data_IF_091808921177
#
_entry.id   IF_091808921177
#
_cell.length_a   1.000
_cell.length_b   1.000
_cell.length_c   1.000
_cell.angle_alpha   90.00
_cell.angle_beta   90.00
_cell.angle_gamma   90.00
#
_symmetry.space_group_name_H-M   'P 1'
#
loop_
_entity.id
_entity.type
_entity.pdbx_description
1 polymer ?
#
# COMPACT_ATOMS: atom_id res chain seq x y z
N UNK A 1 -20.82 -3.52 4.89
CA UNK A 1 -20.52 -3.00 5.91
C UNK A 1 -20.92 -4.03 7.23
N UNK A 2 -19.80 -5.14 7.40
CA UNK A 2 -19.79 -6.04 8.39
C UNK A 2 -19.85 -5.10 9.94
N UNK A 3 -21.03 -5.38 11.10
CA UNK A 3 -21.02 -4.82 12.05
C UNK A 3 -19.50 -4.47 13.32
N UNK A 4 -19.05 -5.78 12.83
CA UNK A 4 -17.90 -7.16 13.80
C UNK A 4 -16.93 -7.18 12.80
N UNK A 5 -16.26 -6.74 11.79
CA UNK A 5 -15.65 -7.52 10.62
C UNK A 5 -14.05 -6.38 10.45
N UNK A 6 -13.19 -6.61 10.44
CA UNK A 6 -12.32 -5.75 10.51
C UNK A 6 -12.30 -5.01 8.70
N UNK A 7 -12.56 -3.58 8.40
CA UNK A 7 -12.15 -3.57 7.06
C UNK A 7 -10.84 -3.95 6.41
N UNK A 8 -10.90 -5.01 5.77
CA UNK A 8 -9.57 -5.16 4.59
C UNK A 8 -9.53 -4.59 3.36
N UNK A 9 -8.52 -3.69 2.98
CA UNK A 9 -8.85 -3.33 1.45
C UNK A 9 -8.08 -4.63 0.54
N UNK A 10 -9.20 -4.70 -0.21
CA UNK A 10 -9.36 -5.67 -1.35
C UNK A 10 -8.91 -5.06 -2.91
N UNK A 11 -9.66 -3.88 -3.34
CA UNK A 11 -9.20 -3.41 -4.53
C UNK A 11 -9.57 -1.80 -4.61
N UNK A 12 -8.01 -0.70 -5.30
CA UNK A 12 -7.89 0.13 -5.25
C UNK A 12 -8.01 0.64 -6.23
N UNK A 13 -8.89 1.41 -6.93
CA UNK A 13 -8.65 1.87 -8.33
C UNK A 13 -8.85 3.69 -8.04
N UNK A 14 -7.73 4.04 -8.89
CA UNK A 14 -7.30 5.54 -9.02
C UNK A 14 -7.86 5.73 -10.09
N UNK A 15 -8.16 7.01 -10.47
CA UNK A 15 -9.01 7.49 -11.49
C UNK A 15 -8.25 8.84 -11.52
N UNK A 16 -7.13 9.11 -12.18
CA UNK A 16 -6.52 10.22 -12.17
C UNK A 16 -7.34 10.52 -13.67
N UNK A 17 -7.61 11.88 -13.13
CA UNK A 17 -8.07 12.88 -14.51
C UNK A 17 -7.94 12.99 -15.78
N UNK A 18 -6.66 12.05 -16.31
CA UNK A 18 -5.61 12.25 -17.28
C UNK A 18 -5.91 11.06 -18.18
N UNK A 19 -5.78 10.68 -19.67
CA UNK A 19 -6.03 9.59 -20.58
C UNK A 19 -5.61 8.34 -19.80
N UNK A 20 -6.07 6.83 -20.34
CA UNK A 20 -6.01 6.87 -19.09
C UNK A 20 -4.90 5.22 -18.63
N UNK A 21 -4.28 5.73 -17.47
CA UNK A 21 -3.43 4.90 -16.61
C UNK A 21 -4.39 4.32 -15.49
N UNK A 22 -5.95 3.75 -15.87
CA UNK A 22 -6.18 3.06 -14.44
C UNK A 22 -5.35 1.86 -14.24
N UNK A 23 -5.00 2.42 -13.05
CA UNK A 23 -3.63 1.36 -12.39
C UNK A 23 -5.12 1.00 -11.09
N UNK A 24 -5.54 -0.41 -11.49
CA UNK A 24 -6.23 -1.42 -10.54
C UNK A 24 -4.86 -1.52 -8.96
N UNK A 25 -5.07 -1.75 -8.51
CA UNK A 25 -4.16 -2.50 -7.41
C UNK A 25 -4.81 -3.53 -6.54
N UNK A 26 -4.35 -4.55 -6.34
CA UNK A 26 -5.13 -5.60 -6.22
C UNK A 26 -4.60 -5.69 -4.29
N UNK A 27 -5.08 -6.22 -3.58
CA UNK A 27 -4.28 -6.60 -2.22
C UNK A 27 -4.41 -7.91 -1.58
N UNK A 28 -3.68 -8.52 -1.99
CA UNK A 28 -3.76 -10.27 -1.17
C UNK A 28 -2.56 -10.31 0.39
N UNK A 29 -2.96 -10.98 1.25
CA UNK A 29 -1.97 -11.15 2.57
C UNK A 29 -2.03 -10.26 3.13
N UNK A 30 -3.16 -9.13 3.54
CA UNK A 30 -3.08 -7.86 4.38
C UNK A 30 -2.63 -8.78 5.68
N UNK A 31 -1.51 -7.94 6.06
CA UNK A 31 -1.30 -7.78 8.12
C UNK A 31 -1.32 -6.30 8.33
N UNK A 32 -2.27 -7.15 9.44
CA UNK A 32 -3.15 -5.24 10.13
C UNK A 32 -1.82 -4.66 11.08
N UNK A 33 -0.77 -5.56 11.18
CA UNK A 33 0.44 -4.77 11.68
C UNK A 33 2.11 -5.13 11.14
N UNK A 34 2.84 -3.93 11.11
CA UNK A 34 4.38 -4.24 10.71
C UNK A 34 4.49 -4.98 11.51
N UNK A 35 5.51 -6.09 11.11
CA UNK A 35 6.35 -6.84 11.90
C UNK A 35 7.41 -6.56 12.34
N UNK A 36 8.44 -6.12 11.26
CA UNK A 36 9.39 -5.46 11.54
C UNK A 36 9.42 -3.73 11.28
N UNK A 37 9.53 -3.08 12.26
CA UNK A 37 9.40 -1.17 11.36
C UNK A 37 10.82 -0.91 11.11
N UNK A 38 11.42 -1.38 11.10
CA UNK A 38 13.31 -1.21 10.33
C UNK A 38 12.45 -1.31 8.92
N UNK A 39 11.84 -2.04 8.42
CA UNK A 39 12.01 -1.74 6.77
C UNK A 39 11.44 -0.16 6.35
N UNK A 40 11.16 0.58 7.14
CA UNK A 40 10.43 2.30 7.28
C UNK A 40 12.11 2.33 7.22
N UNK A 41 13.05 1.90 7.75
CA UNK A 41 15.24 2.89 7.61
C UNK A 41 15.30 3.00 5.96
N UNK A 42 15.61 3.90 5.94
CA UNK A 42 16.41 4.05 4.73
C UNK A 42 18.20 3.27 4.31
N UNK A 43 18.26 2.40 3.33
CA UNK A 43 19.53 1.66 3.36
C UNK A 43 20.68 2.73 3.43
N UNK A 44 21.64 2.51 3.86
CA UNK A 44 22.97 3.20 3.79
C UNK A 44 23.24 3.73 2.22
N UNK A 45 23.09 2.84 1.39
CA UNK A 45 22.89 2.97 0.32
C UNK A 45 22.75 4.28 -0.82
N UNK A 46 21.14 4.48 -0.18
CA UNK A 46 20.23 5.44 -0.66
C UNK A 46 20.55 6.45 0.41
N UNK A 47 21.29 6.84 1.44
CA UNK A 47 21.43 7.92 1.88
C UNK A 47 22.13 9.14 1.31
N UNK A 48 22.88 8.66 0.51
CA UNK A 48 23.07 10.18 -0.88
C UNK A 48 23.03 10.20 -1.65
N UNK A 49 21.79 9.26 -2.53
CA UNK A 49 21.03 9.52 -3.31
C UNK A 49 20.29 11.29 -3.83
N UNK A 50 20.78 11.56 -4.50
CA UNK A 50 19.96 12.98 -4.71
C UNK A 50 19.56 12.77 -5.89
#
# INVERSE_FOLDING_TARGET
>A
VSRDGLCVPLTRNNLISQPPLTNAITTTDFQPKVDDPSILDIPAECKNAV
#
